data_IF_992449617451
#
_entry.id   IF_992449617451
#
_cell.length_a   1.000
_cell.length_b   1.000
_cell.length_c   1.000
_cell.angle_alpha   90.00
_cell.angle_beta   90.00
_cell.angle_gamma   90.00
#
_symmetry.space_group_name_H-M   'P 1'
#
loop_
_entity.id
_entity.type
_entity.pdbx_description
1 polymer ?
#
# COMPACT_ATOMS: atom_id res chain seq x y z
N UNK A 1 -23.65 -3.53 2.16
CA UNK A 1 -22.86 -4.56 1.89
C UNK A 1 -21.60 -4.55 3.33
N UNK A 2 -21.40 -5.68 3.85
CA UNK A 2 -20.60 -6.14 4.67
C UNK A 2 -19.46 -4.87 5.13
N UNK A 3 -19.01 -4.77 6.16
CA UNK A 3 -17.42 -3.92 6.40
C UNK A 3 -16.75 -4.90 7.19
N UNK A 4 -15.39 -4.16 6.74
CA UNK A 4 -13.98 -4.62 7.30
C UNK A 4 -14.14 -4.24 8.21
N UNK A 5 -13.55 -4.67 9.44
CA UNK A 5 -12.83 -3.66 10.96
C UNK A 5 -11.65 -3.18 10.58
N UNK A 6 -11.17 -2.03 11.01
CA UNK A 6 -9.76 -1.92 10.83
C UNK A 6 -8.74 -2.92 11.12
N UNK A 7 -8.91 -3.25 12.33
CA UNK A 7 -8.32 -3.96 13.51
C UNK A 7 -7.53 -5.05 12.86
N UNK A 8 -8.78 -5.83 12.22
CA UNK A 8 -8.28 -7.13 11.19
C UNK A 8 -7.08 -6.78 10.15
N UNK A 9 -7.17 -5.84 9.90
CA UNK A 9 -6.57 -5.04 8.62
C UNK A 9 -4.96 -4.71 9.60
N UNK A 10 -4.58 -4.22 10.40
CA UNK A 10 -3.75 -3.94 11.46
C UNK A 10 -2.97 -5.22 11.75
N UNK A 11 -3.60 -6.20 12.27
CA UNK A 11 -3.73 -7.38 12.89
C UNK A 11 -3.12 -8.19 11.90
N UNK A 12 -3.25 -7.63 10.37
CA UNK A 12 -2.68 -9.09 9.64
C UNK A 12 -1.25 -7.98 9.19
N UNK A 13 -1.09 -6.66 9.38
CA UNK A 13 -0.05 -5.88 8.62
C UNK A 13 1.00 -6.24 9.15
N UNK A 14 0.61 -6.29 11.16
CA UNK A 14 1.57 -6.10 11.76
C UNK A 14 2.43 -7.76 12.47
N UNK A 15 0.91 -8.65 12.02
CA UNK A 15 1.68 -10.54 11.93
C UNK A 15 2.66 -10.52 11.05
N UNK A 16 2.86 -10.17 9.40
CA UNK A 16 3.43 -10.21 8.63
C UNK A 16 4.94 -9.14 8.76
N UNK A 17 4.29 -8.29 8.75
CA UNK A 17 5.82 -7.17 9.29
C UNK A 17 6.75 -7.83 10.48
N UNK A 18 6.06 -8.55 11.37
CA UNK A 18 7.16 -8.76 12.94
C UNK A 18 7.90 -10.34 12.28
N UNK A 19 7.35 -10.91 11.02
CA UNK A 19 7.96 -12.21 10.74
C UNK A 19 9.30 -12.10 10.80
N UNK A 20 9.84 -11.11 9.65
CA UNK A 20 10.90 -10.83 9.09
C UNK A 20 12.21 -10.49 10.04
N UNK A 21 11.60 -9.49 11.44
CA UNK A 21 11.85 -8.99 12.79
C UNK A 21 12.20 -10.39 13.17
N UNK A 22 11.16 -10.60 13.51
CA UNK A 22 11.93 -12.31 14.49
C UNK A 22 13.46 -13.12 13.66
N UNK A 23 12.93 -13.47 12.70
CA UNK A 23 13.97 -14.08 12.32
C UNK A 23 15.38 -13.52 11.90
N UNK A 24 15.22 -12.33 12.10
CA UNK A 24 16.74 -11.50 11.60
C UNK A 24 16.95 -11.24 13.43
N UNK A 25 15.97 -11.17 14.22
CA UNK A 25 16.55 -11.37 15.79
C UNK A 25 17.07 -12.72 16.16
N UNK A 26 16.02 -13.38 15.71
CA UNK A 26 16.82 -15.08 16.12
C UNK A 26 18.06 -15.36 15.54
N UNK A 27 18.16 -14.72 14.27
CA UNK A 27 19.91 -15.23 13.39
C UNK A 27 20.80 -14.52 14.13
N UNK A 28 20.65 -13.19 14.98
CA UNK A 28 21.27 -12.35 15.35
C UNK A 28 21.69 -12.63 17.00
N UNK A 29 20.63 -13.32 17.70
CA UNK A 29 20.59 -13.79 19.08
C UNK A 29 21.45 -15.32 19.70
N UNK A 30 21.44 -15.80 18.54
CA UNK A 30 21.45 -17.29 18.43
C UNK A 30 23.08 -17.75 17.36
N UNK A 31 23.39 -16.80 17.19
CA UNK A 31 24.92 -16.62 16.32
C UNK A 31 25.98 -15.96 16.68
N UNK A 32 25.68 -14.29 17.30
CA UNK A 32 26.43 -13.45 17.73
C UNK A 32 26.90 -12.68 16.58
N UNK A 33 26.32 -13.31 15.68
CA UNK A 33 26.88 -12.35 14.27
C UNK A 33 25.48 -11.18 13.66
N UNK A 34 26.09 -9.98 13.35
CA UNK A 34 25.11 -9.13 12.74
C UNK A 34 25.00 -9.07 11.59
N UNK A 35 23.38 -9.07 11.32
CA UNK A 35 23.24 -9.15 9.46
C UNK A 35 23.66 -8.03 8.43
N UNK A 36 24.18 -8.51 7.89
CA UNK A 36 24.77 -7.60 6.65
C UNK A 36 23.49 -6.81 5.75
N UNK A 37 24.15 -5.51 5.18
CA UNK A 37 22.67 -5.43 4.41
C UNK A 37 22.57 -6.01 2.83
N UNK A 38 23.37 -6.88 2.77
CA UNK A 38 22.87 -7.90 1.58
C UNK A 38 21.95 -8.70 2.20
N UNK A 39 21.82 -9.29 3.06
CA UNK A 39 21.46 -10.54 3.44
C UNK A 39 19.89 -9.71 4.60
N UNK A 40 19.75 -8.58 5.18
CA UNK A 40 19.12 -7.77 5.51
C UNK A 40 18.04 -7.45 4.35
N UNK A 41 18.95 -6.98 2.99
CA UNK A 41 18.12 -6.71 1.71
C UNK A 41 17.21 -8.04 1.39
N UNK A 42 17.69 -9.08 1.44
CA UNK A 42 17.26 -10.59 1.07
C UNK A 42 16.01 -10.67 1.57
N UNK A 43 16.53 -10.72 2.97
CA UNK A 43 15.38 -11.28 4.21
C UNK A 43 13.93 -10.29 4.14
N UNK A 44 13.88 -8.94 4.00
CA UNK A 44 13.01 -8.23 3.63
C UNK A 44 12.36 -8.12 2.58
N UNK A 45 13.07 -8.08 1.45
CA UNK A 45 12.63 -8.12 -0.27
C UNK A 45 11.66 -9.06 -0.27
N UNK A 46 12.42 -10.36 0.58
CA UNK A 46 11.71 -11.57 0.37
C UNK A 46 10.08 -11.90 1.49
N UNK A 47 10.65 -11.68 2.54
CA UNK A 47 9.05 -11.08 3.58
C UNK A 47 8.17 -10.26 2.86
N UNK A 48 8.43 -9.08 2.28
CA UNK A 48 7.63 -8.29 1.59
C UNK A 48 6.92 -8.80 0.73
N UNK A 49 7.74 -9.51 -0.59
CA UNK A 49 7.01 -10.35 -1.64
C UNK A 49 6.16 -10.90 -1.13
N UNK A 50 6.48 -12.08 -0.11
CA UNK A 50 5.46 -13.38 0.28
C UNK A 50 4.05 -12.59 1.15
N UNK A 51 4.27 -11.62 1.79
CA UNK A 51 3.23 -10.34 2.47
C UNK A 51 2.46 -10.30 1.48
N UNK A 52 2.65 -9.78 0.09
CA UNK A 52 1.76 -9.29 -0.92
C UNK A 52 1.35 -10.35 -1.76
N UNK A 53 1.36 -11.51 -2.05
CA UNK A 53 1.41 -12.92 -2.48
C UNK A 53 0.43 -13.52 -1.19
N UNK A 54 0.73 -13.64 -0.08
CA UNK A 54 -0.69 -13.66 1.10
C UNK A 54 -1.55 -13.06 0.86
N UNK A 55 -1.72 -11.96 0.88
CA UNK A 55 -2.76 -11.13 0.63
C UNK A 55 -3.59 -10.50 -0.65
N UNK A 56 -3.04 -11.27 -1.76
CA UNK A 56 -3.66 -11.67 -3.23
C UNK A 56 -4.11 -12.83 -2.74
N UNK A 57 -3.91 -13.52 -1.93
CA UNK A 57 -4.48 -15.22 -2.19
C UNK A 57 -5.69 -15.22 -1.63
N UNK A 58 -5.64 -14.45 0.08
CA UNK A 58 -6.84 -14.34 1.01
C UNK A 58 -7.91 -13.31 0.49
N UNK A 59 -7.12 -12.48 -0.37
CA UNK A 59 -8.77 -11.26 -1.19
C UNK A 59 -9.25 -12.10 -2.02
N UNK A 60 -8.36 -12.99 -2.99
CA UNK A 60 -9.33 -13.63 -3.84
C UNK A 60 -10.00 -14.36 -2.64
N UNK A 61 -9.80 -15.04 -1.72
CA UNK A 61 -11.05 -16.01 -1.24
C UNK A 61 -12.28 -15.43 -0.97
N UNK A 62 -11.83 -13.75 -0.51
CA UNK A 62 -12.71 -12.69 0.04
C UNK A 62 -13.51 -12.64 -1.26
N UNK A 63 -12.95 -11.90 -2.40
CA UNK A 63 -13.72 -11.94 -3.52
C UNK A 63 -14.68 -13.28 -3.50
N UNK A 64 -14.44 -14.36 -3.87
CA UNK A 64 -15.15 -15.57 -4.00
C UNK A 64 -16.75 -15.46 -2.57
N UNK A 65 -16.17 -15.09 -1.70
CA UNK A 65 -17.45 -14.81 -1.09
C UNK A 65 -18.11 -13.94 -1.09
N UNK A 66 -18.00 -12.86 -1.19
CA UNK A 66 -18.24 -11.41 -1.11
C UNK A 66 -18.88 -10.93 -2.46
N UNK A 67 -18.01 -11.20 -3.30
CA UNK A 67 -18.16 -11.24 -4.72
C UNK A 67 -17.20 -9.57 -4.89
N UNK A 68 -17.54 -8.92 -6.07
CA UNK A 68 -16.77 -7.82 -6.42
C UNK A 68 -17.60 -6.55 -6.45
N UNK A 69 -16.68 -5.22 -6.53
CA UNK A 69 -17.82 -4.18 -6.90
C UNK A 69 -17.95 -3.95 -8.58
N UNK A 70 -19.00 -3.72 -8.88
CA UNK A 70 -19.32 -3.33 -10.03
C UNK A 70 -19.86 -4.99 -10.89
N UNK A 71 -19.75 -6.03 -9.51
CA UNK A 71 -19.69 -7.53 -9.72
C UNK A 71 -21.02 -8.28 -10.99
N UNK A 72 -22.08 -7.69 -10.61
CA UNK A 72 -23.19 -7.22 -11.72
C UNK A 72 -23.58 -6.79 -12.73
N UNK A 73 -22.78 -6.43 -13.22
CA UNK A 73 -22.81 -5.46 -14.82
C UNK A 73 -21.60 -6.40 -15.41
N UNK A 74 -19.87 -6.21 -14.51
CA UNK A 74 -19.00 -6.69 -15.01
C UNK A 74 -18.43 -7.29 -14.61
N UNK A 75 -17.15 -8.45 -15.02
CA UNK A 75 -16.29 -9.46 -14.47
C UNK A 75 -15.31 -8.53 -14.10
N UNK A 76 -14.18 -8.92 -13.07
CA UNK A 76 -13.04 -8.68 -13.09
C UNK A 76 -12.15 -9.05 -14.41
N UNK A 77 -11.22 -8.04 -14.75
CA UNK A 77 -10.37 -8.12 -16.16
C UNK A 77 -9.23 -9.47 -15.99
N UNK A 78 -8.93 -10.28 -16.52
CA UNK A 78 -8.47 -11.25 -16.64
C UNK A 78 -6.75 -10.60 -17.01
N UNK A 79 -5.47 -11.51 -16.85
CA UNK A 79 -4.43 -11.29 -17.52
C UNK A 79 -4.17 -11.23 -18.60
N UNK A 80 -3.88 -10.22 -19.85
CA UNK A 80 -3.70 -10.83 -21.53
C UNK A 80 -2.50 -11.65 -21.34
N UNK A 81 -2.32 -12.06 -22.40
CA UNK A 81 -1.50 -13.57 -22.74
C UNK A 81 -0.03 -12.58 -23.02
N UNK A 82 0.12 -11.59 -23.76
CA UNK A 82 1.10 -10.66 -23.28
C UNK A 82 1.75 -10.10 -22.45
N UNK A 83 0.91 -10.44 -21.10
CA UNK A 83 1.18 -9.62 -20.15
C UNK A 83 1.67 -10.56 -18.77
N UNK A 84 1.36 -11.74 -19.30
CA UNK A 84 1.96 -12.94 -17.75
C UNK A 84 2.98 -12.48 -16.76
N UNK A 85 4.62 -12.40 -17.97
CA UNK A 85 5.76 -11.94 -17.43
C UNK A 85 5.51 -10.74 -16.65
N UNK A 86 4.63 -9.64 -17.02
CA UNK A 86 4.70 -8.44 -16.55
C UNK A 86 4.27 -8.69 -14.77
N UNK A 87 3.23 -9.46 -14.87
CA UNK A 87 2.73 -10.06 -13.66
C UNK A 87 3.32 -10.82 -13.06
N UNK A 88 4.29 -11.43 -13.44
CA UNK A 88 5.16 -12.64 -12.52
C UNK A 88 6.40 -11.62 -12.30
N UNK A 89 6.71 -10.52 -12.82
CA UNK A 89 8.19 -10.27 -12.90
C UNK A 89 7.77 -8.64 -11.56
N UNK A 90 6.63 -7.58 -11.90
CA UNK A 90 6.16 -6.85 -10.96
C UNK A 90 6.49 -6.50 -9.68
N UNK A 91 5.64 -7.62 -9.32
CA UNK A 91 5.61 -8.21 -7.72
C UNK A 91 7.35 -8.16 -7.02
N UNK A 92 7.55 -8.85 -7.11
CA UNK A 92 9.37 -8.98 -6.73
C UNK A 92 10.23 -7.64 -7.14
N UNK A 93 10.05 -7.15 -8.39
CA UNK A 93 10.49 -5.92 -8.12
C UNK A 93 10.43 -4.85 -7.70
N UNK A 94 9.19 -4.76 -7.55
CA UNK A 94 8.70 -3.83 -6.36
C UNK A 94 9.18 -3.63 -5.22
N UNK A 95 9.12 -5.08 -4.83
CA UNK A 95 9.41 -5.69 -2.88
C UNK A 95 10.67 -5.18 -3.06
N UNK A 96 11.64 -5.53 -4.20
CA UNK A 96 13.00 -5.51 -3.98
C UNK A 96 13.60 -4.06 -4.13
N UNK A 97 12.95 -3.25 -5.24
CA UNK A 97 13.98 -2.19 -5.37
C UNK A 97 12.75 -1.40 -3.96
N UNK A 98 11.97 -1.35 -3.43
CA UNK A 98 11.66 -0.59 -2.44
C UNK A 98 12.77 -0.74 -1.45
N UNK A 99 13.48 -2.06 -0.76
CA UNK A 99 13.76 -2.80 0.12
C UNK A 99 15.73 -2.33 0.06
N UNK A 100 15.49 -2.04 -1.47
CA UNK A 100 17.47 -1.91 -1.84
C UNK A 100 17.53 -0.57 -1.89
N UNK A 101 16.54 0.46 -1.92
CA UNK A 101 16.32 1.79 -1.12
C UNK A 101 16.31 2.35 0.51
N UNK A 102 15.66 1.38 0.97
CA UNK A 102 15.53 1.62 2.20
C UNK A 102 16.99 0.88 3.08
N UNK A 103 16.84 0.13 2.50
CA UNK A 103 18.85 -0.52 2.62
C UNK A 103 19.86 -0.32 2.84
N UNK A 104 19.68 0.69 1.22
CA UNK A 104 21.02 1.57 1.48
C UNK A 104 20.73 2.80 1.94
N UNK A 105 19.94 3.72 2.61
CA UNK A 105 19.97 4.37 3.29
C UNK A 105 19.84 4.95 4.58
N UNK A 106 19.20 3.77 5.07
CA UNK A 106 18.98 3.72 6.85
C UNK A 106 19.53 3.01 7.98
N UNK A 107 19.95 1.48 6.84
CA UNK A 107 20.12 0.09 7.41
C UNK A 107 21.02 0.04 8.47
N UNK A 108 20.94 0.32 9.21
CA UNK A 108 22.68 -0.17 10.08
C UNK A 108 22.67 -1.17 10.90
N UNK A 109 23.84 -2.35 10.89
CA UNK A 109 23.63 -3.87 10.64
C UNK A 109 24.41 -3.51 12.61
N UNK A 110 24.49 -2.52 12.87
CA UNK A 110 24.85 -2.51 14.49
C UNK A 110 23.74 -2.25 15.40
N UNK A 111 22.49 -2.02 14.55
CA UNK A 111 21.08 -1.68 15.72
C UNK A 111 20.73 -3.03 15.22
N UNK A 112 20.13 -3.96 15.96
CA UNK A 112 19.21 -5.05 16.02
C UNK A 112 17.49 -5.14 16.25
N UNK A 113 16.84 -5.56 15.58
CA UNK A 113 15.48 -5.34 15.79
C UNK A 113 15.10 -4.85 17.05
N UNK A 114 15.60 -6.07 17.87
CA UNK A 114 14.76 -5.85 19.14
C UNK A 114 15.34 -4.71 19.89
N UNK A 115 16.70 -3.96 19.98
CA UNK A 115 17.06 -2.50 20.49
C UNK A 115 16.01 -1.63 19.98
N UNK A 116 15.88 -1.63 18.49
CA UNK A 116 15.10 -0.19 17.94
C UNK A 116 13.63 -0.42 17.95
N UNK A 117 12.99 -1.61 18.72
CA UNK A 117 11.62 -2.09 18.78
C UNK A 117 11.86 -1.17 20.61
N UNK A 118 12.71 -1.95 21.30
CA UNK A 118 12.68 -1.58 23.09
C UNK A 118 13.16 -0.39 23.30
N UNK A 119 13.39 0.55 22.16
CA UNK A 119 13.57 2.55 22.97
C UNK A 119 12.74 2.81 22.86
N UNK A 120 11.94 3.14 24.21
CA UNK A 120 10.57 3.25 24.40
C UNK A 120 10.57 4.96 24.17
N UNK A 121 11.85 5.51 24.06
CA UNK A 121 12.07 6.72 24.48
C UNK A 121 11.66 6.93 22.64
N UNK A 122 11.92 6.48 21.76
CA UNK A 122 11.56 7.09 20.23
C UNK A 122 10.15 6.21 20.04
N UNK A 123 9.66 5.65 20.55
CA UNK A 123 8.04 5.13 20.21
C UNK A 123 7.14 6.28 20.11
N UNK A 124 6.93 7.68 20.62
CA UNK A 124 6.16 8.65 20.41
C UNK A 124 6.40 8.95 18.75
N UNK A 125 7.72 9.44 18.93
CA UNK A 125 8.23 9.83 17.47
C UNK A 125 7.94 8.82 16.19
N UNK A 126 8.51 7.76 16.66
CA UNK A 126 8.15 6.86 15.18
C UNK A 126 6.25 6.53 15.39
N UNK A 127 5.67 6.59 16.39
CA UNK A 127 3.68 6.64 16.11
C UNK A 127 3.71 7.74 15.17
N UNK A 128 4.29 8.94 15.60
CA UNK A 128 3.93 10.24 14.93
C UNK A 128 4.19 9.60 13.23
N UNK A 129 5.79 9.46 13.11
CA UNK A 129 6.06 9.16 11.82
C UNK A 129 5.30 8.42 10.90
N UNK A 130 4.75 7.01 11.50
CA UNK A 130 3.75 5.98 11.26
C UNK A 130 2.13 6.76 10.54
N UNK A 131 1.93 7.71 11.72
CA UNK A 131 0.38 8.33 11.23
C UNK A 131 0.72 9.06 9.78
N UNK A 132 1.82 10.21 9.95
CA UNK A 132 2.22 11.04 8.43
C UNK A 132 2.59 10.19 7.58
N UNK A 133 3.23 8.64 7.74
CA UNK A 133 4.02 8.56 6.19
C UNK A 133 2.66 8.34 5.10
N UNK A 134 1.75 7.81 5.48
CA UNK A 134 0.94 7.31 4.38
C UNK A 134 0.00 9.02 3.78
N UNK A 135 0.50 10.21 4.56
CA UNK A 135 -0.66 10.99 4.11
C UNK A 135 0.95 11.41 3.29
N UNK A 136 1.78 11.66 3.49
CA UNK A 136 3.01 12.29 2.89
C UNK A 136 3.62 11.55 1.63
N UNK A 137 3.68 10.04 1.50
CA UNK A 137 3.73 9.60 0.44
C UNK A 137 2.40 9.73 -0.57
N UNK A 138 1.11 9.91 -0.23
CA UNK A 138 0.47 9.93 -0.93
C UNK A 138 0.39 11.54 -1.09
N UNK A 139 1.19 12.39 -0.63
CA UNK A 139 1.03 13.65 -1.61
C UNK A 139 1.94 13.75 -2.81
N UNK A 140 3.32 13.06 -2.64
CA UNK A 140 3.92 12.93 -3.99
C UNK A 140 3.37 12.06 -5.19
N UNK A 141 2.32 11.17 -4.31
CA UNK A 141 1.52 10.09 -5.26
C UNK A 141 -0.18 11.03 -5.86
N UNK A 142 -0.29 11.50 -5.33
CA UNK A 142 -1.37 12.41 -6.03
C UNK A 142 -0.73 13.45 -6.74
N UNK A 143 0.03 14.26 -6.63
CA UNK A 143 0.93 14.91 -7.23
C UNK A 143 1.32 14.33 -8.97
N UNK A 144 1.80 13.13 -8.88
CA UNK A 144 2.25 12.80 -10.04
C UNK A 144 1.49 12.12 -10.63
N UNK A 145 0.48 11.75 -10.09
CA UNK A 145 -1.29 10.68 -10.29
C UNK A 145 -1.78 11.49 -10.98
N UNK A 146 -2.00 12.76 -10.38
CA UNK A 146 -3.19 13.60 -11.25
C UNK A 146 -2.64 14.38 -12.55
N UNK A 147 -0.99 14.79 -12.64
CA UNK A 147 -0.06 15.03 -13.81
C UNK A 147 -0.24 14.01 -14.79
N UNK A 148 -0.04 12.92 -14.17
CA UNK A 148 -0.50 11.98 -15.41
C UNK A 148 -1.89 11.71 -16.15
N UNK A 149 -2.74 12.04 -15.40
CA UNK A 149 -4.06 12.84 -16.27
C UNK A 149 -4.55 13.81 -16.47
N UNK A 150 -3.59 14.72 -16.21
CA UNK A 150 -4.28 16.25 -16.22
C UNK A 150 -3.41 16.94 -17.63
N UNK A 151 -2.24 16.70 -17.57
CA UNK A 151 -1.20 16.82 -18.70
C UNK A 151 -0.62 15.58 -19.73
N UNK A 152 -1.22 16.08 -21.01
CA UNK A 152 -1.29 14.55 -22.12
C UNK A 152 0.07 14.12 -22.16
N UNK A 153 1.11 15.20 -22.23
CA UNK A 153 2.32 14.26 -22.31
C UNK A 153 2.38 13.43 -21.14
N UNK A 154 2.31 13.37 -19.88
CA UNK A 154 2.21 11.72 -18.50
C UNK A 154 1.52 11.27 -19.28
N UNK A 155 0.21 11.48 -19.64
CA UNK A 155 -0.69 10.28 -19.57
C UNK A 155 0.10 8.79 -20.34
N UNK A 156 1.09 8.71 -21.12
CA UNK A 156 1.84 7.85 -21.54
C UNK A 156 2.37 6.81 -20.35
N UNK A 157 2.70 7.26 -19.34
CA UNK A 157 3.05 6.61 -18.45
C UNK A 157 2.31 5.98 -17.77
N UNK A 158 0.71 6.24 -17.28
CA UNK A 158 -0.14 5.72 -16.76
C UNK A 158 -1.33 4.88 -17.24
N UNK A 159 -1.28 5.39 -18.77
CA UNK A 159 -2.04 4.72 -19.87
C UNK A 159 -2.06 2.88 -19.79
N UNK A 160 -1.16 2.26 -19.40
CA UNK A 160 -0.85 1.22 -19.22
C UNK A 160 -1.72 0.47 -18.04
N UNK A 161 -1.57 1.21 -16.79
CA UNK A 161 -2.36 0.88 -15.70
C UNK A 161 -3.62 0.71 -15.75
N UNK A 162 -4.54 2.03 -16.70
CA UNK A 162 -5.63 1.72 -16.68
C UNK A 162 -6.17 1.36 -18.49
N UNK A 163 -5.43 0.19 -18.43
CA UNK A 163 -5.76 -0.48 -19.40
C UNK A 163 -6.91 -1.48 -18.98
N UNK A 164 -6.41 -1.76 -17.63
CA UNK A 164 -7.58 -2.67 -16.71
C UNK A 164 -8.32 -1.51 -16.17
N UNK A 165 -9.95 -1.88 -16.65
CA UNK A 165 -10.79 -0.95 -16.01
C UNK A 165 -11.63 -1.70 -14.99
N UNK A 166 -11.08 -2.93 -14.37
CA UNK A 166 -11.92 -3.99 -13.26
C UNK A 166 -10.39 -4.53 -13.16
N UNK A 167 -9.33 -4.01 -12.19
CA UNK A 167 -8.62 -4.46 -12.20
C UNK A 167 -8.51 -5.79 -11.21
N UNK A 168 -7.27 -6.79 -10.74
CA UNK A 168 -7.56 -7.83 -9.76
C UNK A 168 -6.61 -7.27 -8.89
N UNK A 169 -6.38 -7.89 -7.46
CA UNK A 169 -5.07 -7.67 -6.46
C UNK A 169 -3.66 -8.01 -7.57
N UNK A 170 -3.85 -9.07 -7.93
CA UNK A 170 -2.39 -9.69 -9.40
C UNK A 170 -2.25 -8.30 -10.05
N UNK A 171 -2.75 -7.47 -11.00
CA UNK A 171 -2.84 -6.23 -11.89
C UNK A 171 -2.21 -5.26 -10.77
N UNK A 172 -2.34 -5.10 -9.74
CA UNK A 172 -1.59 -4.50 -8.42
C UNK A 172 -0.05 -3.37 -9.01
N UNK A 173 0.59 -4.49 -9.66
CA UNK A 173 2.12 -4.18 -10.55
C UNK A 173 1.49 -4.12 -12.02
N UNK A 174 0.83 -3.44 -12.55
CA UNK A 174 0.22 -3.52 -13.69
C UNK A 174 0.41 -2.60 -14.54
N UNK A 175 1.86 -2.21 -14.73
CA UNK A 175 2.36 -0.73 -15.50
C UNK A 175 3.08 -0.88 -16.24
N UNK A 176 4.14 0.17 -16.65
CA UNK A 176 5.15 0.39 -17.62
C UNK A 176 6.35 0.66 -16.56
N UNK A 177 7.32 0.16 -17.18
CA UNK A 177 8.87 0.27 -15.98
C UNK A 177 8.94 1.66 -15.48
N UNK A 178 8.71 2.84 -15.96
CA UNK A 178 8.88 4.33 -15.79
C UNK A 178 7.51 5.22 -14.66
N UNK A 179 6.47 4.08 -14.76
CA UNK A 179 5.66 4.09 -13.71
C UNK A 179 5.90 3.06 -12.66
N UNK A 180 6.62 2.13 -12.83
CA UNK A 180 6.88 1.17 -11.70
C UNK A 180 8.27 2.38 -10.45
N UNK A 181 9.18 2.72 -11.34
CA UNK A 181 10.14 3.24 -11.03
C UNK A 181 9.89 4.32 -10.21
N UNK A 182 8.74 5.53 -10.97
CA UNK A 182 8.41 6.08 -10.45
C UNK A 182 7.66 6.30 -8.59
N UNK A 183 6.69 5.62 -9.00
CA UNK A 183 5.86 4.99 -7.98
C UNK A 183 6.91 4.07 -6.60
N UNK A 184 7.61 3.56 -7.02
CA UNK A 184 8.48 2.38 -6.09
C UNK A 184 9.80 3.23 -5.56
N UNK A 185 10.63 4.00 -6.45
CA UNK A 185 11.40 4.81 -5.46
C UNK A 185 11.56 5.92 -5.97
N UNK A 186 11.06 6.71 -6.54
CA UNK A 186 10.95 8.00 -6.55
C UNK A 186 10.20 8.73 -5.72
N UNK A 187 9.19 8.47 -5.47
CA UNK A 187 8.13 8.89 -4.49
C UNK A 187 8.44 8.19 -3.03
N UNK A 188 8.80 7.32 -2.97
CA UNK A 188 9.20 6.92 -1.44
C UNK A 188 10.33 7.54 -0.89
N UNK A 189 11.02 7.98 -1.95
CA UNK A 189 12.69 8.42 -1.94
C UNK A 189 11.98 10.32 -1.65
N UNK A 190 11.10 10.86 -2.21
CA UNK A 190 10.80 12.04 -1.72
C UNK A 190 9.85 12.56 -0.44
N UNK A 191 9.21 11.22 -0.29
CA UNK A 191 8.91 10.86 0.84
C UNK A 191 9.63 10.98 2.17
N UNK A 192 10.79 10.12 2.25
CA UNK A 192 12.16 9.91 2.53
C UNK A 192 12.90 11.29 3.11
N UNK A 193 12.87 11.59 2.04
CA UNK A 193 13.69 13.48 2.18
C UNK A 193 12.51 14.86 2.63
N UNK A 194 11.41 14.33 2.52
CA UNK A 194 10.52 14.85 3.18
C UNK A 194 10.50 14.88 4.91
N UNK A 195 10.97 13.66 5.46
CA UNK A 195 10.87 13.38 6.85
C UNK A 195 12.31 14.03 7.30
N UNK A 196 13.38 13.63 6.45
CA UNK A 196 14.29 14.16 6.94
C UNK A 196 14.61 16.09 6.54
N UNK A 197 13.83 16.59 6.01
CA UNK A 197 14.05 17.87 5.67
C UNK A 197 13.13 18.60 6.93
N UNK A 198 12.73 17.81 7.59
CA UNK A 198 11.97 19.04 8.74
C UNK A 198 12.15 17.60 9.95
N UNK A 199 12.90 16.88 10.10
CA UNK A 199 14.16 16.50 11.86
C UNK A 199 13.21 15.29 11.97
N UNK A 200 12.68 14.62 11.00
CA UNK A 200 11.71 13.33 11.45
C UNK A 200 12.24 12.26 10.72
N UNK A 201 13.62 11.89 10.67
CA UNK A 201 14.83 10.55 10.06
C UNK A 201 14.28 9.44 10.14
N UNK A 202 13.79 9.02 9.23
CA UNK A 202 13.24 7.61 9.28
C UNK A 202 14.39 6.49 9.35
N UNK A 203 14.56 5.26 10.42
CA UNK A 203 15.39 4.24 10.68
C UNK A 203 14.79 3.37 9.45
N UNK A 204 15.85 2.41 9.16
CA UNK A 204 14.94 1.19 8.17
C UNK A 204 13.90 0.40 8.99
N UNK A 205 13.61 0.37 10.11
CA UNK A 205 12.73 -0.38 11.00
C UNK A 205 11.46 0.26 11.20
N UNK A 206 11.49 1.26 11.18
CA UNK A 206 10.70 2.30 11.17
C UNK A 206 9.52 2.68 9.62
N UNK A 207 10.82 2.94 8.82
CA UNK A 207 10.04 2.97 7.46
C UNK A 207 10.00 1.06 6.80
N UNK A 208 10.31 0.39 7.24
CA UNK A 208 10.06 -0.94 7.39
C UNK A 208 8.74 -1.05 7.15
N UNK A 209 7.88 -1.09 8.64
CA UNK A 209 6.71 -1.01 9.28
C UNK A 209 5.61 -0.35 8.54
N UNK A 210 6.33 1.49 7.69
CA UNK A 210 5.42 2.65 7.30
C UNK A 210 5.45 1.42 5.64
N UNK A 211 6.59 0.85 5.09
CA UNK A 211 5.93 -0.15 3.69
C UNK A 211 5.15 -1.34 3.91
N UNK A 212 5.10 -1.88 4.62
CA UNK A 212 4.06 -3.07 5.12
C UNK A 212 2.46 -2.07 5.09
N UNK A 213 2.17 -1.45 5.62
CA UNK A 213 0.86 -0.14 5.70
C UNK A 213 0.68 -0.09 3.93
N UNK A 214 1.72 0.94 3.63
CA UNK A 214 1.65 1.02 1.78
C UNK A 214 1.04 0.13 1.15
N UNK A 215 1.94 -1.28 1.00
CA UNK A 215 1.80 -2.80 0.24
C UNK A 215 0.34 -3.23 0.31
N UNK A 216 0.10 -3.13 1.63
CA UNK A 216 -1.44 -3.15 1.82
C UNK A 216 -2.15 -3.07 1.14
N UNK A 217 -2.43 -1.39 1.48
CA UNK A 217 -3.36 -0.12 0.72
C UNK A 217 -3.11 -0.92 -0.82
N UNK A 218 -2.27 -0.71 -1.50
CA UNK A 218 -1.92 -1.16 -2.79
C UNK A 218 -2.67 -2.61 -3.32
N UNK A 219 -2.72 -3.15 -2.41
CA UNK A 219 -2.57 -4.90 -2.47
C UNK A 219 -4.74 -4.74 -2.92
N UNK A 220 -4.99 -4.34 -1.88
CA UNK A 220 -6.65 -4.47 -1.42
C UNK A 220 -6.97 -3.28 -2.48
N UNK A 221 -6.76 -2.13 -2.65
CA UNK A 221 -7.11 -1.57 -3.25
C UNK A 221 -7.27 -1.59 -4.99
N UNK A 222 -6.58 -2.51 -5.86
CA UNK A 222 -6.91 -3.08 -6.99
C UNK A 222 -8.00 -4.86 -6.90
N UNK A 223 -8.15 -4.72 -5.51
CA UNK A 223 -8.82 -6.36 -5.29
C UNK A 223 -10.23 -6.18 -6.20
N UNK A 224 -11.07 -4.49 -6.25
CA UNK A 224 -12.16 -5.01 -6.50
C UNK A 224 -13.21 -5.82 -5.25
N UNK A 225 -12.85 -6.17 -4.48
CA UNK A 225 -13.69 -6.92 -3.07
C UNK A 225 -14.68 -5.81 -3.22
N UNK A 226 -15.81 -6.57 -2.78
CA UNK A 226 -17.08 -5.66 -2.37
C UNK A 226 -17.55 -5.99 -0.80
N UNK A 227 -16.98 -5.13 -0.26
CA UNK A 227 -17.01 -5.33 1.07
C UNK A 227 -16.13 -3.74 1.80
N UNK A 228 -17.24 -2.84 2.73
CA UNK A 228 -16.75 -1.99 2.36
C UNK A 228 -15.26 -1.56 3.53
N UNK A 229 -14.12 -1.37 3.40
CA UNK A 229 -13.01 -1.06 3.68
C UNK A 229 -12.55 -0.06 3.44
N UNK A 230 -11.68 0.37 4.16
CA UNK A 230 -11.08 1.36 4.53
C UNK A 230 -9.47 1.51 4.66
N UNK A 231 -8.70 1.98 3.80
CA UNK A 231 -7.12 2.12 3.66
C UNK A 231 -6.83 2.02 5.49
N UNK A 232 -6.04 1.17 5.78
CA UNK A 232 -5.80 1.43 7.59
C UNK A 232 -4.49 1.96 7.67
N UNK A 233 -5.00 3.00 8.62
CA UNK A 233 -3.93 3.93 9.31
C UNK A 233 -4.37 4.04 10.86
N UNK A 234 -3.06 4.32 11.53
CA UNK A 234 -3.13 4.58 12.90
C UNK A 234 -4.10 5.54 12.99
N UNK A 235 -4.33 6.86 12.02
CA UNK A 235 -5.36 7.53 12.47
C UNK A 235 -6.56 7.74 11.29
N UNK A 236 -7.04 6.59 11.42
CA UNK A 236 -8.15 6.39 10.54
C UNK A 236 -9.20 6.55 11.22
N UNK A 237 -9.38 7.03 12.45
CA UNK A 237 -10.67 7.41 13.18
C UNK A 237 -10.92 9.39 12.53
N UNK A 238 -9.69 9.85 12.39
CA UNK A 238 -9.49 11.31 12.02
C UNK A 238 -10.02 11.23 10.74
N UNK A 239 -9.09 10.43 10.09
CA UNK A 239 -9.94 10.96 8.76
C UNK A 239 -11.08 10.16 8.05
N UNK A 240 -11.84 9.51 8.71
CA UNK A 240 -13.10 9.58 8.72
C UNK A 240 -13.85 10.98 9.69
N UNK A 241 -13.49 11.25 10.33
CA UNK A 241 -14.06 12.58 11.04
C UNK A 241 -13.59 13.35 9.98
N UNK A 242 -12.99 13.40 9.57
CA UNK A 242 -12.51 14.64 8.45
C UNK A 242 -12.93 14.31 7.18
N UNK A 243 -13.62 13.01 6.78
CA UNK A 243 -14.26 12.53 5.50
C UNK A 243 -13.08 12.69 4.61
N UNK A 244 -11.65 11.81 4.91
CA UNK A 244 -10.50 12.21 3.86
C UNK A 244 -9.97 10.57 4.34
N UNK A 245 -11.01 9.53 4.16
CA UNK A 245 -10.66 8.26 4.28
C UNK A 245 -11.15 7.85 2.81
N UNK A 246 -9.52 6.98 2.53
CA UNK A 246 -9.77 6.30 1.35
C UNK A 246 -10.14 4.81 1.58
N UNK A 247 -11.50 5.03 0.86
CA UNK A 247 -12.10 3.27 0.69
C UNK A 247 -11.65 2.66 -0.50
N UNK A 248 -11.65 1.45 -0.66
CA UNK A 248 -11.71 0.48 -2.08
C UNK A 248 -12.04 1.19 -3.16
N UNK A 249 -13.48 1.38 -2.89
CA UNK A 249 -14.57 2.05 -3.41
C UNK A 249 -13.62 2.95 -4.89
N UNK A 250 -13.27 4.04 -3.91
CA UNK A 250 -12.62 5.01 -4.39
C UNK A 250 -11.94 5.00 -5.79
N UNK A 251 -10.68 4.16 -5.26
CA UNK A 251 -9.92 3.32 -6.46
C UNK A 251 -10.31 2.55 -7.93
N UNK A 252 -11.42 1.80 -6.85
CA UNK A 252 -11.87 1.16 -8.34
C UNK A 252 -12.75 1.98 -9.07
N UNK A 253 -13.72 3.07 -8.50
CA UNK A 253 -14.06 4.43 -9.50
C UNK A 253 -13.10 5.17 -10.10
N UNK A 254 -12.44 4.92 -9.72
CA UNK A 254 -10.58 5.71 -10.88
C UNK A 254 -10.60 4.90 -11.76
N UNK A 255 -10.33 3.48 -11.49
CA UNK A 255 -10.03 2.72 -12.71
C UNK A 255 -11.41 2.52 -13.56
N UNK A 256 -12.53 2.31 -12.90
CA UNK A 256 -13.78 2.01 -14.11
C UNK A 256 -14.03 3.37 -15.10
N UNK A 257 -14.05 4.57 -14.43
CA UNK A 257 -14.32 5.81 -14.91
C UNK A 257 -13.02 6.96 -15.40
N UNK A 258 -12.49 6.92 -15.00
CA UNK A 258 -11.24 7.91 -14.96
C UNK A 258 -9.98 7.22 -16.28
N UNK A 259 -10.12 8.51 -17.05
CA UNK A 259 -9.23 8.73 -17.91
C UNK A 259 -9.15 10.14 -18.77
N UNK A 260 -7.64 10.55 -18.13
CA UNK A 260 -7.51 11.40 -18.69
C UNK A 260 -7.96 13.05 -17.26
N UNK A 261 -8.70 13.95 -17.76
CA UNK A 261 -9.14 14.39 -16.51
C UNK A 261 -10.22 13.70 -15.47
N UNK A 262 -9.61 13.17 -14.68
CA UNK A 262 -10.38 11.93 -13.82
C UNK A 262 -10.11 12.69 -12.31
N UNK A 263 -10.69 12.11 -11.25
CA UNK A 263 -10.91 11.75 -10.02
C UNK A 263 -10.35 10.65 -9.35
N UNK A 264 -10.48 11.19 -7.54
CA UNK A 264 -9.71 10.04 -6.69
C UNK A 264 -8.13 9.96 -6.98
N UNK A 265 -7.69 10.57 -6.90
CA UNK A 265 -5.73 10.62 -7.05
C UNK A 265 -5.29 9.93 -5.91
N UNK A 266 -5.94 9.72 -4.85
CA UNK A 266 -4.97 9.15 -3.54
C UNK A 266 -4.97 8.09 -3.92
N UNK A 267 -4.39 7.46 -2.97
CA UNK A 267 -3.92 5.90 -2.97
C UNK A 267 -4.02 5.30 -1.60
N UNK A 268 -3.46 6.55 -0.36
CA UNK A 268 -3.74 5.98 0.89
C UNK A 268 -4.94 6.90 1.73
N UNK A 269 -4.86 8.32 1.32
CA UNK A 269 -5.79 8.77 1.87
C UNK A 269 -7.03 9.65 0.54
N UNK A 270 -7.83 10.55 1.17
CA UNK A 270 -8.27 10.95 0.25
C UNK A 270 -8.34 12.99 0.56
N UNK A 271 -7.19 12.62 1.61
CA UNK A 271 -7.03 14.30 2.04
C UNK A 271 -6.35 15.30 1.08
N UNK A 272 -5.79 14.75 0.02
CA UNK A 272 -5.32 15.90 -0.56
C UNK A 272 -6.42 15.91 -2.33
N UNK A 273 -7.41 14.71 -2.16
CA UNK A 273 -8.10 14.97 -3.35
C UNK A 273 -9.19 16.02 -2.38
N UNK A 274 -9.34 16.03 -1.24
CA UNK A 274 -10.58 16.84 -0.69
C UNK A 274 -10.13 18.16 -0.87
N UNK A 275 -8.80 18.57 -0.48
CA UNK A 275 -7.85 19.91 -0.65
C UNK A 275 -8.04 20.50 -1.82
N UNK A 276 -8.15 19.70 -2.38
CA UNK A 276 -8.16 20.32 -4.46
C UNK A 276 -9.46 19.62 -5.06
N UNK A 277 -10.41 19.77 -4.79
CA UNK A 277 -11.80 19.14 -5.14
C UNK A 277 -11.30 18.49 -6.02
N UNK A 278 -11.21 16.87 -5.81
CA UNK A 278 -10.95 15.66 -7.10
C UNK A 278 -11.42 14.80 -6.24
N UNK A 279 -12.36 14.98 -4.81
CA UNK A 279 -12.68 13.75 -4.54
C UNK A 279 -14.63 13.32 -5.41
N UNK A 280 -14.06 11.92 -5.64
CA UNK A 280 -16.19 11.41 -6.34
C UNK A 280 -16.96 10.83 -5.16
N UNK A 281 -17.97 10.84 -5.92
CA UNK A 281 -19.06 10.55 -4.78
C UNK A 281 -19.19 8.85 -5.11
N UNK A 282 -19.16 8.18 -3.93
CA UNK A 282 -19.10 6.44 -4.01
C UNK A 282 -20.01 6.33 -4.13
N UNK A 283 -20.19 4.84 -5.07
CA UNK A 283 -21.71 4.87 -5.77
C UNK A 283 -22.25 3.37 -4.85
N UNK A 284 -21.66 2.14 -4.16
CA UNK A 284 -22.06 1.04 -3.76
C UNK A 284 -21.33 1.38 -2.29
N UNK A 285 -20.12 1.92 -2.21
CA UNK A 285 -19.84 2.00 -0.07
C UNK A 285 -20.15 3.41 0.22
N UNK A 286 -21.76 3.60 -0.08
CA UNK A 286 -22.40 4.82 0.80
C UNK A 286 -22.55 4.73 1.98
N UNK A 287 -22.51 5.58 2.82
CA UNK A 287 -22.64 5.33 4.22
C UNK A 287 -24.04 4.42 4.72
N UNK A 288 -24.86 4.58 3.92
CA UNK A 288 -26.24 4.24 4.01
C UNK A 288 -26.42 3.20 3.51
N UNK A 289 -25.77 2.56 2.92
CA UNK A 289 -25.71 1.12 2.24
C UNK A 289 -24.47 0.42 2.98
N UNK A 290 -23.07 0.62 3.74
CA UNK A 290 -22.60 -0.25 4.44
C UNK A 290 -23.43 -0.71 5.77
N UNK A 291 -23.31 -2.17 6.20
CA UNK A 291 -23.67 -2.85 7.27
C UNK A 291 -22.32 -2.98 8.11
N UNK A 292 -22.85 -2.14 8.96
CA UNK A 292 -21.94 -1.94 10.13
C UNK A 292 -22.09 -3.39 11.18
N UNK A 293 -23.01 -4.23 11.42
CA UNK A 293 -22.95 -5.25 11.97
C UNK A 293 -22.74 -6.39 11.29
N UNK A 294 -22.75 -6.80 9.92
CA UNK A 294 -22.23 -7.85 9.40
C UNK A 294 -20.58 -7.62 8.83
N UNK A 295 -19.82 -7.78 10.13
CA UNK A 295 -18.02 -7.85 10.25
C UNK A 295 -17.25 -9.03 9.18
N UNK A 296 -16.97 -8.31 8.31
CA UNK A 296 -15.36 -9.35 7.62
C UNK A 296 -14.37 -9.19 8.50
N UNK A 297 -13.53 -9.76 8.72
CA UNK A 297 -12.22 -9.75 9.08
C UNK A 297 -10.96 -10.24 7.75
N UNK A 298 -9.91 -9.21 7.80
CA UNK A 298 -8.88 -9.61 6.75
C UNK A 298 -8.66 -10.72 6.99
N UNK A 299 -8.50 -12.03 6.78
CA UNK A 299 -7.78 -13.17 7.56
C UNK A 299 -5.85 -13.47 7.75
N UNK A 300 -5.67 -13.75 8.57
CA UNK A 300 -3.99 -13.92 8.49
C UNK A 300 -3.63 -14.96 7.83
N UNK A 301 -4.45 -16.33 7.23
CA UNK A 301 -4.11 -17.39 6.95
C UNK A 301 -4.92 -17.98 6.35
#
# INVERSE_FOLDING_TARGET
MPYMAPLSQHLFIIFYATVPLALHQAYSSLTGHTVGSFMSFLLYGWAHLITSVREMLLLRRLIHKHGCLDGDVHHRDGIPNTGARKVLVGPPKIAFLRLALAVSLTYDSHTSPLEAMTDISCWPVSFLKLCLYGITLDFWFYIYHRACHEIPFMWKYHRTHHLSKHPTAAMAAWADDEQEVTEMVLIPLLTFATFWSVGLELGFYEWWICSEYIVFSEVIGHSGVRVHVIVPSPISWLLCLCDAELAIEDHDLHHRFGWRKSFNYGKQTTVWDKIFSSKSARLESRENNVDYEDIVWMPIF
#
